data_IF_363097563571
#
_entry.id   IF_363097563571
#
_cell.length_a   1.000
_cell.length_b   1.000
_cell.length_c   1.000
_cell.angle_alpha   90.00
_cell.angle_beta   90.00
_cell.angle_gamma   90.00
#
_symmetry.space_group_name_H-M   'P 1'
#
loop_
_entity.id
_entity.type
_entity.pdbx_description
1 polymer ?
#
# COMPACT_ATOMS: atom_id res chain seq x y z
N UNK A 1 14.12 -50.68 46.70
CA UNK A 1 14.40 -49.44 46.86
C UNK A 1 15.34 -49.27 45.15
N UNK A 2 14.80 -49.08 43.85
CA UNK A 2 15.03 -48.63 42.64
C UNK A 2 13.93 -47.77 42.50
N UNK A 3 14.49 -46.14 41.81
CA UNK A 3 13.92 -44.86 41.74
C UNK A 3 13.43 -44.88 40.16
N UNK A 4 12.04 -44.94 39.78
CA UNK A 4 12.11 -44.70 38.14
C UNK A 4 11.20 -43.01 38.37
N UNK A 5 12.28 -42.68 37.74
CA UNK A 5 12.29 -41.30 37.37
C UNK A 5 11.78 -40.89 35.85
N UNK A 6 10.57 -40.36 35.74
CA UNK A 6 10.02 -39.90 34.57
C UNK A 6 9.13 -38.46 34.58
N UNK A 7 10.20 -37.47 34.29
CA UNK A 7 9.04 -36.61 34.02
C UNK A 7 8.95 -35.78 32.55
N UNK A 8 7.74 -36.76 32.88
CA UNK A 8 7.53 -36.32 30.86
C UNK A 8 6.29 -34.89 31.28
N UNK A 9 7.04 -33.88 30.48
CA UNK A 9 6.67 -32.63 30.37
C UNK A 9 5.34 -33.16 29.02
N UNK A 10 3.92 -32.91 29.48
CA UNK A 10 2.83 -33.26 28.42
C UNK A 10 3.16 -31.83 27.64
N UNK A 11 3.93 -31.24 27.06
CA UNK A 11 3.24 -29.95 25.96
C UNK A 11 2.18 -30.60 25.40
N UNK A 12 0.83 -30.24 25.82
CA UNK A 12 -0.24 -30.10 24.90
C UNK A 12 -0.09 -29.47 23.35
N UNK A 13 0.49 -30.19 23.14
CA UNK A 13 0.77 -29.46 21.36
C UNK A 13 -0.64 -29.23 20.90
N UNK A 14 -0.92 -27.84 20.94
CA UNK A 14 -2.38 -27.39 20.19
C UNK A 14 -2.43 -27.92 19.15
N UNK A 15 -3.46 -28.69 19.54
CA UNK A 15 -4.44 -29.06 18.01
C UNK A 15 -4.75 -28.23 17.05
N UNK A 16 -4.25 -27.93 16.02
CA UNK A 16 -4.62 -27.46 14.91
C UNK A 16 -5.30 -28.69 14.21
N UNK A 17 -6.02 -28.98 14.47
CA UNK A 17 -7.11 -29.95 13.63
C UNK A 17 -6.79 -29.41 11.80
N UNK A 18 -6.70 -30.53 11.20
CA UNK A 18 -6.28 -30.54 9.41
C UNK A 18 -7.07 -29.06 9.13
N UNK A 19 -6.73 -28.27 8.63
CA UNK A 19 -7.36 -27.11 7.87
C UNK A 19 -7.64 -27.68 6.73
N UNK A 20 -8.92 -28.04 6.37
CA UNK A 20 -9.61 -28.87 5.10
C UNK A 20 -8.86 -28.07 3.80
N UNK A 21 -8.99 -28.74 2.92
CA UNK A 21 -7.70 -28.25 1.88
C UNK A 21 -9.06 -27.41 1.08
N UNK A 22 -9.94 -27.17 1.06
CA UNK A 22 -11.02 -25.95 0.52
C UNK A 22 -11.00 -24.89 1.21
N UNK A 23 -10.35 -24.84 2.31
CA UNK A 23 -10.47 -23.84 3.20
C UNK A 23 -8.99 -23.34 3.47
N UNK A 24 -8.10 -23.53 2.78
CA UNK A 24 -6.90 -23.68 2.73
C UNK A 24 -6.60 -22.64 1.12
N UNK A 25 -7.42 -23.70 0.21
CA UNK A 25 -7.79 -22.94 -1.28
C UNK A 25 -8.56 -21.23 -1.20
N UNK A 26 -9.30 -21.08 -0.16
CA UNK A 26 -10.13 -20.23 -0.15
C UNK A 26 -9.37 -19.18 0.53
N UNK A 27 -8.47 -19.45 1.30
CA UNK A 27 -7.54 -17.88 1.99
C UNK A 27 -6.57 -17.71 0.98
N UNK A 28 -5.71 -19.05 0.38
CA UNK A 28 -4.98 -18.31 -0.60
C UNK A 28 -5.74 -17.71 -1.89
N UNK A 29 -6.96 -17.62 -1.87
CA UNK A 29 -7.36 -16.93 -2.99
C UNK A 29 -7.40 -15.59 -2.57
N UNK A 30 -8.09 -15.50 -1.25
CA UNK A 30 -8.34 -13.95 -0.51
C UNK A 30 -6.63 -13.58 -0.55
N UNK A 31 -5.80 -13.92 0.04
CA UNK A 31 -4.25 -13.63 -0.26
C UNK A 31 -3.90 -13.00 -1.13
N UNK A 32 -4.16 -13.91 -2.53
CA UNK A 32 -4.27 -12.94 -4.15
C UNK A 32 -4.93 -11.79 -4.43
N UNK A 33 -5.69 -11.71 -3.77
CA UNK A 33 -6.79 -10.43 -3.79
C UNK A 33 -6.48 -9.47 -3.45
N UNK A 34 -5.66 -9.55 -2.00
CA UNK A 34 -5.47 -8.42 -0.92
C UNK A 34 -4.10 -8.07 -1.43
N UNK A 35 -3.39 -8.97 -2.07
CA UNK A 35 -2.00 -8.69 -2.70
C UNK A 35 -1.99 -8.16 -3.90
N UNK A 36 -3.28 -7.85 -4.67
CA UNK A 36 -3.44 -7.56 -6.16
C UNK A 36 -3.92 -6.33 -5.50
N UNK A 37 -4.97 -5.76 -4.82
CA UNK A 37 -5.24 -4.56 -4.06
C UNK A 37 -3.61 -4.05 -3.82
N UNK A 38 -2.88 -4.44 -2.88
CA UNK A 38 -2.11 -3.51 -2.40
C UNK A 38 -0.63 -2.99 -3.43
N UNK A 39 -1.02 -4.03 -4.43
CA UNK A 39 0.29 -3.78 -5.54
C UNK A 39 -0.65 -3.08 -6.56
N UNK A 40 -1.52 -2.60 -6.12
CA UNK A 40 -2.11 -1.82 -6.95
C UNK A 40 -2.70 -0.08 -6.75
N UNK A 41 -2.20 -0.24 -4.92
CA UNK A 41 -1.96 1.27 -4.43
C UNK A 41 -0.67 1.31 -4.60
N UNK A 42 -0.17 0.71 -4.32
CA UNK A 42 1.21 0.96 -4.13
C UNK A 42 1.55 1.77 -5.32
N UNK A 43 1.56 1.08 -6.81
CA UNK A 43 1.21 1.72 -8.17
C UNK A 43 0.98 3.12 -8.29
N UNK A 44 -0.08 3.87 -8.06
CA UNK A 44 -0.73 4.41 -7.87
C UNK A 44 -0.33 5.62 -7.11
N UNK A 45 0.41 5.41 -5.70
CA UNK A 45 1.11 5.99 -4.87
C UNK A 45 2.58 6.09 -4.44
N UNK A 46 2.81 5.52 -5.93
CA UNK A 46 4.46 5.87 -6.62
C UNK A 46 4.77 6.43 -7.42
N UNK A 47 2.94 6.68 -8.19
CA UNK A 47 2.90 7.54 -9.62
C UNK A 47 3.53 6.97 -11.07
N UNK A 48 4.47 5.82 -10.81
CA UNK A 48 4.71 4.79 -11.94
C UNK A 48 4.30 3.81 -12.07
N UNK A 49 4.12 4.19 -13.50
CA UNK A 49 3.04 2.86 -14.34
C UNK A 49 1.28 3.11 -14.24
N UNK A 50 1.00 2.02 -14.53
CA UNK A 50 -0.63 1.97 -14.56
C UNK A 50 -1.09 1.49 -13.61
N UNK A 51 -2.53 2.17 -12.85
CA UNK A 51 -3.14 1.52 -11.69
C UNK A 51 -4.65 2.00 -11.98
N UNK A 52 -5.66 0.96 -11.37
CA UNK A 52 -6.85 1.05 -11.31
C UNK A 52 -7.25 2.12 -10.53
N UNK A 53 -7.58 2.99 -10.31
CA UNK A 53 -8.05 4.17 -9.45
C UNK A 53 -9.38 3.97 -9.04
N UNK A 54 -10.53 2.63 -10.34
CA UNK A 54 -11.82 2.17 -9.35
C UNK A 54 -11.54 1.22 -8.55
N UNK A 55 -10.67 0.81 -8.05
CA UNK A 55 -10.21 -0.87 -7.27
C UNK A 55 -9.97 0.03 -5.93
N UNK A 56 -9.63 1.33 -6.15
CA UNK A 56 -9.16 1.92 -4.19
C UNK A 56 -10.23 2.08 -3.63
N UNK A 57 -9.86 2.22 -2.28
CA UNK A 57 -11.42 2.60 -1.59
C UNK A 57 -11.16 4.45 -1.33
N UNK A 58 -12.32 4.37 -1.02
CA UNK A 58 -11.75 6.02 -1.09
C UNK A 58 -11.28 7.06 -0.27
N UNK A 59 -10.40 6.29 0.92
CA UNK A 59 -9.44 6.59 1.42
C UNK A 59 -8.43 6.20 0.65
N UNK A 60 -7.74 5.81 0.44
CA UNK A 60 -6.66 5.32 -0.47
C UNK A 60 -6.96 5.91 -1.89
N UNK A 61 -8.05 6.33 -2.39
CA UNK A 61 -7.99 7.21 -3.63
C UNK A 61 -7.76 8.97 -3.04
N UNK A 62 -7.73 9.17 -1.91
CA UNK A 62 -7.48 10.53 -0.93
C UNK A 62 -6.43 10.19 -1.09
N UNK A 63 -5.44 9.41 -0.61
CA UNK A 63 -4.03 9.37 -0.28
C UNK A 63 -3.21 9.16 -1.61
N UNK A 64 -3.89 8.84 -2.32
CA UNK A 64 -3.27 8.67 -3.74
C UNK A 64 -3.12 10.27 -4.36
N UNK A 65 -4.69 10.80 -4.38
CA UNK A 65 -5.13 12.51 -4.73
C UNK A 65 -3.78 13.25 -4.23
N UNK A 66 -3.37 13.45 -2.33
CA UNK A 66 -2.55 14.13 -1.89
C UNK A 66 -1.26 13.17 -2.93
N UNK A 67 -0.81 11.97 -2.68
CA UNK A 67 0.49 11.64 -3.16
C UNK A 67 0.99 12.42 -4.61
N UNK A 68 0.36 12.52 -5.82
CA UNK A 68 -0.09 13.03 -6.49
C UNK A 68 0.41 14.65 -6.67
N UNK A 69 -0.43 15.12 -5.74
CA UNK A 69 -0.58 16.50 -5.36
C UNK A 69 1.39 17.16 -4.88
N UNK A 70 1.48 16.50 -4.30
CA UNK A 70 3.25 16.14 -3.55
C UNK A 70 4.24 16.70 -4.46
N UNK A 71 4.42 15.24 -5.59
CA UNK A 71 4.92 15.04 -6.73
C UNK A 71 4.73 15.95 -7.53
N UNK A 72 3.69 16.73 -7.62
CA UNK A 72 3.40 17.98 -8.92
C UNK A 72 3.89 19.53 -8.23
N UNK A 73 3.82 19.20 -7.44
CA UNK A 73 4.37 20.96 -6.37
C UNK A 73 5.94 20.43 -6.36
N UNK A 74 6.58 19.62 -6.13
CA UNK A 74 8.06 18.72 -6.86
C UNK A 74 8.36 19.47 -8.25
N UNK A 75 7.60 19.08 -8.80
CA UNK A 75 8.08 19.15 -10.38
C UNK A 75 8.04 20.64 -10.48
N UNK A 76 7.09 21.31 -10.33
CA UNK A 76 7.19 22.79 -10.35
C UNK A 76 8.45 23.24 -9.78
N UNK A 77 8.63 23.16 -8.59
CA UNK A 77 9.71 23.73 -7.43
C UNK A 77 11.33 23.05 -8.48
N UNK A 78 11.38 22.01 -8.63
CA UNK A 78 12.67 21.39 -9.23
C UNK A 78 12.65 21.74 -10.79
N UNK A 79 11.66 22.04 -11.33
CA UNK A 79 11.83 21.57 -12.73
C UNK A 79 12.01 20.64 -13.72
N UNK A 80 11.99 19.37 -12.82
CA UNK A 80 12.03 18.22 -13.26
C UNK A 80 10.98 17.09 -12.81
N UNK A 81 10.42 16.41 -13.73
CA UNK A 81 9.29 15.76 -14.02
C UNK A 81 7.79 16.29 -14.75
N UNK A 82 6.47 15.80 -14.79
CA UNK A 82 5.56 16.40 -15.11
C UNK A 82 5.03 17.60 -14.27
N UNK A 83 4.43 18.87 -15.11
CA UNK A 83 3.94 19.49 -13.81
C UNK A 83 2.35 19.73 -14.68
N UNK A 84 1.46 19.60 -14.04
CA UNK A 84 -0.16 19.96 -14.40
C UNK A 84 -0.48 21.15 -13.47
N UNK A 85 -0.49 22.06 -13.74
CA UNK A 85 -1.15 23.60 -13.71
C UNK A 85 -2.33 23.63 -12.86
N UNK A 86 -3.00 22.49 -13.48
CA UNK A 86 -4.30 22.31 -13.18
C UNK A 86 -4.66 21.70 -11.44
N UNK A 87 -3.56 21.12 -10.86
CA UNK A 87 -3.73 20.08 -9.87
C UNK A 87 -2.90 21.06 -8.70
N UNK A 88 -2.35 22.48 -9.27
CA UNK A 88 -1.46 23.17 -8.42
C UNK A 88 -3.06 24.08 -7.70
N UNK A 89 -3.00 24.50 -6.03
CA UNK A 89 -3.83 25.03 -6.00
C UNK A 89 -3.75 26.64 -6.01
N UNK A 90 -4.80 27.65 -5.76
CA UNK A 90 -4.28 29.21 -6.12
C UNK A 90 -3.10 29.59 -5.25
N UNK A 91 -2.68 29.48 -4.42
CA UNK A 91 -2.13 29.86 -3.14
C UNK A 91 -0.67 28.92 -4.03
N UNK A 92 -0.74 27.66 -3.67
CA UNK A 92 1.15 27.12 -4.30
C UNK A 92 1.41 27.33 -5.57
N UNK A 93 0.30 27.72 -6.65
CA UNK A 93 0.82 28.34 -7.82
C UNK A 93 1.52 29.99 -7.47
N UNK A 94 1.02 30.52 -6.65
CA UNK A 94 1.53 32.20 -6.12
C UNK A 94 3.21 31.91 -5.53
N UNK A 95 3.15 31.26 -4.48
CA UNK A 95 4.34 30.78 -3.54
C UNK A 95 5.44 30.39 -4.13
N UNK A 96 5.26 29.56 -5.48
CA UNK A 96 5.93 28.84 -6.15
C UNK A 96 7.22 29.54 -7.30
N UNK A 97 6.64 30.82 -7.01
CA UNK A 97 6.98 32.54 -8.12
C UNK A 97 6.79 31.92 -9.52
N UNK A 98 5.81 32.62 -10.27
CA UNK A 98 5.71 32.99 -11.21
C UNK A 98 6.46 34.30 -11.03
N UNK A 99 7.61 34.07 -11.04
CA UNK A 99 8.79 35.08 -11.35
C UNK A 99 9.54 34.55 -12.81
N UNK A 100 9.30 34.89 -13.37
CA UNK A 100 10.21 35.11 -14.83
C UNK A 100 11.10 34.37 -14.67
N UNK A 101 11.19 33.14 -15.69
CA UNK A 101 12.60 33.23 -15.88
C UNK A 101 12.87 32.66 -17.35
N UNK A 102 13.10 33.06 -18.10
CA UNK A 102 13.31 32.89 -20.03
C UNK A 102 12.49 32.28 -20.85
#
# INVERSE_FOLDING_TARGET
MVTAGTRTCVIALRASGPATSQHLRSDQAKQIVDMRHDQNLWKCLDGYGECDHTALAESEAKEVADAKHQRNLLARETGYGLCDRTLLRAEEARQIGLGSSS
#
